data_IF_848281189314
#
_entry.id   IF_848281189314
#
_cell.length_a   1.000
_cell.length_b   1.000
_cell.length_c   1.000
_cell.angle_alpha   90.00
_cell.angle_beta   90.00
_cell.angle_gamma   90.00
#
_symmetry.space_group_name_H-M   'P 1'
#
loop_
_entity.id
_entity.type
_entity.pdbx_description
1 polymer ?
#
# COMPACT_ATOMS: atom_id res chain seq x y z
N UNK A 1 -1.83 7.05 17.52
CA UNK A 1 -2.26 6.21 16.47
C UNK A 1 -1.35 7.25 15.52
N UNK A 2 -1.35 6.18 14.16
CA UNK A 2 -0.59 7.49 12.93
C UNK A 2 -1.72 6.99 11.96
N UNK A 3 -1.69 8.41 10.89
CA UNK A 3 -2.74 8.55 9.60
C UNK A 3 -2.40 7.59 8.69
N UNK A 4 -1.01 6.57 9.07
CA UNK A 4 -0.89 5.55 8.12
C UNK A 4 -1.43 4.36 7.99
N UNK A 5 -2.42 3.82 8.91
CA UNK A 5 -3.35 3.49 8.76
C UNK A 5 -4.53 3.04 7.55
N UNK A 6 -4.81 4.62 8.24
CA UNK A 6 -6.10 4.73 7.15
C UNK A 6 -5.33 4.93 5.73
N UNK A 7 -4.17 5.34 5.29
CA UNK A 7 -3.45 5.47 3.79
C UNK A 7 -3.49 3.93 3.66
N UNK A 8 -3.33 2.63 4.34
CA UNK A 8 -2.82 1.45 3.89
C UNK A 8 -4.31 1.12 3.31
N UNK A 9 -5.31 1.37 4.20
CA UNK A 9 -6.73 1.16 3.21
C UNK A 9 -7.01 1.51 1.89
N UNK A 10 -6.62 3.18 1.70
CA UNK A 10 -6.96 4.08 0.91
C UNK A 10 -5.79 3.30 -0.27
N UNK A 11 -4.79 2.74 -0.30
CA UNK A 11 -3.74 2.12 -0.68
C UNK A 11 -4.56 0.45 -1.29
N UNK A 12 -4.88 0.10 -0.48
CA UNK A 12 -5.31 -1.29 -0.66
C UNK A 12 -6.49 -1.20 -1.81
N UNK A 13 -7.35 0.05 -1.28
CA UNK A 13 -8.78 -0.24 -2.55
C UNK A 13 -8.11 0.25 -4.10
N UNK A 14 -7.25 1.39 -3.53
CA UNK A 14 -6.00 1.61 -5.05
C UNK A 14 -6.05 0.57 -6.22
N UNK A 15 -5.14 -0.64 -5.21
CA UNK A 15 -4.78 -1.65 -6.14
C UNK A 15 -5.50 -2.67 -6.35
N UNK A 16 -6.48 -2.86 -6.02
CA UNK A 16 -7.67 -3.81 -5.85
C UNK A 16 -9.04 -3.70 -6.27
N UNK A 17 -9.26 -2.76 -5.94
CA UNK A 17 -10.83 -2.19 -5.90
C UNK A 17 -11.72 -2.60 -4.98
N UNK A 18 -10.92 -3.61 -4.14
CA UNK A 18 -11.63 -4.10 -2.65
C UNK A 18 -11.80 -2.95 -1.82
N UNK A 19 -12.64 -3.07 -0.85
CA UNK A 19 -12.56 -2.64 0.73
C UNK A 19 -11.80 -3.48 1.62
N UNK A 20 -11.74 -4.68 1.74
CA UNK A 20 -10.64 -5.20 2.55
C UNK A 20 -9.62 -5.34 1.88
N UNK A 21 -8.80 -4.91 2.69
CA UNK A 21 -6.73 -4.91 2.86
C UNK A 21 -6.62 -6.19 1.97
N UNK A 22 -5.88 -5.76 1.07
CA UNK A 22 -5.01 -6.58 -0.03
C UNK A 22 -3.93 -7.56 0.59
N UNK A 23 -4.15 -8.94 0.72
CA UNK A 23 -3.42 -9.68 1.17
C UNK A 23 -3.06 -10.80 0.21
N UNK A 24 -1.58 -10.69 0.52
CA UNK A 24 -0.79 -11.40 -0.59
C UNK A 24 0.52 -10.95 -0.55
N UNK A 25 1.66 -11.87 -1.40
CA UNK A 25 3.12 -11.91 -1.13
C UNK A 25 3.55 -10.66 -2.51
N UNK A 26 2.98 -9.72 -3.16
CA UNK A 26 3.16 -9.18 -4.47
C UNK A 26 3.78 -7.39 -3.33
N UNK A 27 4.47 -6.79 -4.10
CA UNK A 27 5.17 -5.28 -3.60
C UNK A 27 4.20 -4.95 -2.72
N UNK A 28 2.72 -4.59 -3.97
CA UNK A 28 1.71 -4.06 -3.55
C UNK A 28 1.28 -4.50 -1.86
N UNK A 29 0.93 -5.20 -2.08
CA UNK A 29 0.65 -6.29 -0.23
C UNK A 29 1.29 -5.65 0.65
N UNK A 30 3.08 -5.89 0.49
CA UNK A 30 4.26 -5.67 1.71
C UNK A 30 3.53 -3.95 1.74
N UNK A 31 3.34 -3.25 0.59
CA UNK A 31 3.39 -1.78 1.11
C UNK A 31 2.31 -1.55 2.01
N UNK A 32 1.14 -1.86 1.64
CA UNK A 32 -0.20 -2.17 2.16
C UNK A 32 0.07 -2.83 3.57
N UNK A 33 0.69 -3.30 3.78
CA UNK A 33 0.64 -4.15 5.13
C UNK A 33 1.22 -3.69 6.21
N UNK A 34 2.55 -2.75 5.28
CA UNK A 34 3.86 -1.74 6.39
C UNK A 34 2.68 -0.79 6.62
N UNK A 35 2.13 -0.14 6.24
CA UNK A 35 1.25 1.05 6.28
C UNK A 35 -0.20 0.76 7.20
N UNK A 36 -0.30 -0.50 7.37
CA UNK A 36 -1.47 -0.96 8.02
C UNK A 36 -1.05 -1.82 9.35
N UNK A 37 0.20 -2.20 9.24
CA UNK A 37 0.42 -3.17 11.09
C UNK A 37 -0.60 -2.17 12.31
N UNK A 38 -0.58 -3.76 13.31
CA UNK A 38 -1.12 -3.17 14.05
C UNK A 38 0.48 -2.34 15.30
N UNK A 39 1.29 -3.02 14.88
CA UNK A 39 2.48 -2.38 15.69
C UNK A 39 3.19 -0.74 15.00
N UNK A 40 2.72 0.27 15.77
CA UNK A 40 3.01 1.42 15.17
C UNK A 40 4.08 2.06 14.91
N UNK A 41 5.42 0.85 15.48
CA UNK A 41 6.86 0.84 15.05
C UNK A 41 7.53 0.79 13.87
N UNK A 42 6.81 -0.14 13.09
CA UNK A 42 6.80 -1.20 12.10
C UNK A 42 6.02 -0.77 10.84
N UNK A 43 4.90 1.05 10.63
CA UNK A 43 4.77 1.82 9.47
C UNK A 43 5.21 2.51 9.37
N UNK A 44 5.56 3.02 8.19
CA UNK A 44 6.01 4.31 7.58
C UNK A 44 6.06 5.18 8.82
N UNK A 45 6.93 6.02 8.64
CA UNK A 45 7.34 7.04 10.08
C UNK A 45 6.41 8.51 9.24
N UNK A 46 6.02 8.61 7.75
CA UNK A 46 6.18 9.48 6.97
C UNK A 46 5.04 8.99 6.13
N UNK A 47 4.37 9.93 5.33
CA UNK A 47 3.92 9.79 3.68
C UNK A 47 4.84 9.81 2.80
N UNK A 48 5.69 10.84 3.15
CA UNK A 48 7.00 10.73 2.06
C UNK A 48 7.79 9.52 1.90
N UNK A 49 7.85 8.54 2.83
CA UNK A 49 8.51 7.00 3.03
C UNK A 49 7.47 6.24 1.72
N UNK A 50 6.10 6.57 2.14
CA UNK A 50 5.01 5.82 1.39
C UNK A 50 4.94 6.67 -0.02
N UNK A 51 5.07 7.43 -0.80
CA UNK A 51 5.47 7.81 -2.30
C UNK A 51 6.52 7.61 -2.56
N UNK A 52 7.97 7.37 -2.26
CA UNK A 52 8.84 7.21 -2.37
C UNK A 52 8.71 5.37 -2.36
N UNK A 53 8.37 4.77 -1.30
CA UNK A 53 7.83 2.87 -1.88
C UNK A 53 7.04 2.61 -3.03
N UNK A 54 6.01 3.71 -3.05
CA UNK A 54 4.79 3.16 -4.53
C UNK A 54 5.67 3.58 -5.61
N UNK A 55 6.42 4.63 -5.77
CA UNK A 55 7.29 5.04 -6.93
C UNK A 55 8.57 3.71 -7.05
N UNK A 56 8.69 3.26 -6.30
CA UNK A 56 9.73 2.08 -6.66
C UNK A 56 8.81 1.01 -7.01
N UNK A 57 7.56 1.31 -6.81
CA UNK A 57 7.00 -0.34 -7.45
C UNK A 57 6.78 -0.36 -8.69
N UNK A 58 7.65 -1.47 -9.50
CA UNK A 58 7.59 -2.07 -10.82
C UNK A 58 6.01 -2.08 -11.07
N UNK A 59 5.29 -0.98 -11.21
CA UNK A 59 3.61 -1.02 -12.17
C UNK A 59 4.08 -1.30 -13.56
N UNK A 60 3.97 -2.54 -13.78
CA UNK A 60 3.86 -1.95 -15.37
C UNK A 60 2.32 -1.75 -15.28
N UNK A 61 2.43 -0.86 -16.18
CA UNK A 61 0.53 -0.21 -16.39
C UNK A 61 0.19 -1.89 -17.10
N UNK A 62 -0.95 -2.12 -16.54
CA UNK A 62 -1.74 -3.37 -16.77
C UNK A 62 -2.28 -2.40 -18.34
N UNK A 63 -1.86 -2.80 -19.26
CA UNK A 63 -2.08 -2.33 -20.90
C UNK A 63 -3.49 -2.82 -20.95
N UNK A 64 -4.63 -2.17 -20.64
CA UNK A 64 -5.77 -2.93 -20.83
C UNK A 64 -6.16 -3.12 -22.35
N UNK A 65 -6.89 -4.47 -22.40
CA UNK A 65 -6.65 -4.81 -24.53
C UNK A 65 -7.40 -3.75 -24.93
N UNK A 66 -6.90 -3.97 -26.86
CA UNK A 66 -6.77 -3.58 -27.80
C UNK A 66 -8.13 -2.96 -28.24
#
# INVERSE_FOLDING_TARGET
MNEMYSVGFVLSFIFSGRESLLSGHGEAAKLVQKCSSHDTSQRFANVLEVISAVGKLDVKPNQAPA
#
